data_IF_979397058558
#
_entry.id   IF_979397058558
#
_cell.length_a   1.000
_cell.length_b   1.000
_cell.length_c   1.000
_cell.angle_alpha   90.00
_cell.angle_beta   90.00
_cell.angle_gamma   90.00
#
_symmetry.space_group_name_H-M   'P 1'
#
loop_
_entity.id
_entity.type
_entity.pdbx_description
1 polymer ?
#
# COMPACT_ATOMS: atom_id res chain seq x y z
N UNK A 1 -2.00 -8.13 -0.01
CA UNK A 1 -3.57 -8.74 -0.26
C UNK A 1 -4.84 -8.48 0.41
N UNK A 2 -5.12 -8.55 1.55
CA UNK A 2 -6.50 -8.60 2.17
C UNK A 2 -6.95 -6.51 1.79
N UNK A 3 -5.76 -6.07 1.67
CA UNK A 3 -6.52 -4.81 1.12
C UNK A 3 -7.04 -4.45 0.15
N UNK A 4 -6.20 -5.08 -1.31
CA UNK A 4 -6.64 -5.27 -2.40
C UNK A 4 -8.25 -5.97 -2.72
N UNK A 5 -8.07 -7.13 -1.82
CA UNK A 5 -9.66 -8.14 -1.89
C UNK A 5 -10.63 -6.66 -1.58
N UNK A 6 -10.63 -6.28 -0.71
CA UNK A 6 -11.44 -5.29 0.42
C UNK A 6 -11.41 -3.83 -0.50
N UNK A 7 -10.92 -3.88 -1.30
CA UNK A 7 -11.17 -2.28 -2.04
C UNK A 7 -11.71 -2.74 -3.29
N UNK A 8 -11.98 -3.88 -3.75
CA UNK A 8 -12.49 -4.26 -5.27
C UNK A 8 -13.88 -4.87 -4.84
N UNK A 9 -14.29 -5.49 -3.09
CA UNK A 9 -15.35 -5.59 -2.66
C UNK A 9 -16.14 -4.65 -2.91
N UNK A 10 -15.53 -3.48 -2.21
CA UNK A 10 -15.89 -1.92 -1.87
C UNK A 10 -16.31 -1.62 -3.20
N UNK A 11 -15.93 -1.62 -4.08
CA UNK A 11 -16.25 -0.80 -5.53
C UNK A 11 -17.51 -1.47 -5.88
N UNK A 12 -17.30 -2.98 -5.66
CA UNK A 12 -18.36 -4.15 -6.43
C UNK A 12 -19.68 -3.47 -5.58
N UNK A 13 -19.99 -3.15 -4.08
CA UNK A 13 -21.49 -2.82 -3.04
C UNK A 13 -21.40 -1.93 -3.36
N UNK A 14 -20.54 -0.95 -3.40
CA UNK A 14 -20.93 0.56 -3.99
C UNK A 14 -21.77 0.89 -5.48
N UNK A 15 -21.49 -0.03 -6.58
CA UNK A 15 -21.97 -0.23 -8.24
C UNK A 15 -23.48 -0.62 -7.94
N UNK A 16 -23.79 -1.41 -6.57
CA UNK A 16 -25.22 -2.04 -6.49
C UNK A 16 -26.22 -1.00 -6.73
N UNK A 17 -27.29 -0.98 -7.24
CA UNK A 17 -28.47 -0.07 -7.50
C UNK A 17 -29.79 -0.41 -5.81
N UNK A 18 -29.38 -0.45 -5.02
CA UNK A 18 -29.66 -0.46 -3.18
C UNK A 18 -29.49 0.11 -2.38
N UNK A 19 -30.37 0.70 -1.99
CA UNK A 19 -30.32 1.35 -0.55
C UNK A 19 -29.68 1.23 0.74
N UNK A 20 -29.24 0.34 0.47
CA UNK A 20 -28.07 -0.42 1.66
C UNK A 20 -26.65 -0.56 1.27
N UNK A 21 -26.47 0.10 -0.27
CA UNK A 21 -25.48 0.22 -0.83
C UNK A 21 -23.97 0.47 0.40
N UNK A 22 -24.25 1.67 0.74
CA UNK A 22 -23.09 2.25 1.90
C UNK A 22 -22.83 1.56 3.19
N UNK A 23 -24.40 1.04 3.76
CA UNK A 23 -24.00 0.66 5.02
C UNK A 23 -23.07 -1.33 4.62
N UNK A 24 -23.35 -1.85 3.60
CA UNK A 24 -22.52 -2.80 3.17
C UNK A 24 -21.19 -2.47 2.66
N UNK A 25 -21.12 -1.42 2.37
CA UNK A 25 -19.79 -1.08 2.35
C UNK A 25 -18.95 -0.34 3.57
N UNK A 26 -19.80 -0.06 4.13
CA UNK A 26 -19.34 0.01 5.75
C UNK A 26 -18.18 -1.28 7.01
N UNK A 27 -19.55 -2.13 6.07
CA UNK A 27 -19.66 -3.24 6.53
C UNK A 27 -18.38 -4.14 6.21
N UNK A 28 -18.37 -4.01 5.00
CA UNK A 28 -17.00 -4.26 4.13
C UNK A 28 -15.62 -4.00 5.20
N UNK A 29 -15.96 -2.56 4.73
CA UNK A 29 -14.36 -1.81 5.58
C UNK A 29 -14.20 -2.17 6.92
N UNK A 30 -15.15 -2.28 8.05
CA UNK A 30 -15.20 -3.01 9.14
C UNK A 30 -14.36 -4.07 9.47
N UNK A 31 -14.49 -5.06 8.38
CA UNK A 31 -13.95 -6.50 8.52
C UNK A 31 -12.99 -6.51 8.03
N UNK A 32 -12.42 -5.69 6.81
CA UNK A 32 -11.45 -5.84 6.27
C UNK A 32 -10.18 -5.36 6.84
N UNK A 33 -10.72 -4.04 7.62
CA UNK A 33 -9.82 -3.54 8.56
C UNK A 33 -9.50 -3.78 9.49
N UNK A 34 -10.45 -4.67 10.22
CA UNK A 34 -10.21 -5.66 11.80
C UNK A 34 -9.13 -6.25 11.41
N UNK A 35 -9.43 -7.15 9.97
CA UNK A 35 -8.08 -8.78 9.17
C UNK A 35 -6.71 -7.88 9.28
N UNK A 36 -6.90 -6.76 8.57
CA UNK A 36 -5.27 -6.06 8.25
C UNK A 36 -4.78 -5.13 10.07
N UNK A 37 -5.65 -4.98 10.98
CA UNK A 37 -4.63 -4.50 12.28
C UNK A 37 -4.09 -5.52 12.60
N UNK A 38 -5.32 -7.28 12.58
CA UNK A 38 -4.96 -8.69 13.07
C UNK A 38 -3.36 -8.60 12.73
N UNK A 39 -3.23 -8.20 11.17
CA UNK A 39 -1.92 -9.05 10.70
C UNK A 39 -0.71 -7.91 10.61
N UNK A 40 -1.57 -7.14 11.72
CA UNK A 40 -0.25 -5.58 12.42
C UNK A 40 0.85 -5.44 11.12
N UNK A 41 0.13 -5.03 9.95
CA UNK A 41 0.88 -4.34 9.01
C UNK A 41 1.14 -3.18 8.95
N UNK A 42 1.62 -2.59 9.72
CA UNK A 42 2.13 -1.22 9.82
C UNK A 42 1.38 0.26 8.87
N UNK A 43 2.05 -0.10 7.37
CA UNK A 43 1.55 0.56 6.18
C UNK A 43 0.28 0.15 5.82
N UNK A 44 -0.18 -0.58 5.96
CA UNK A 44 -1.40 -1.41 6.38
C UNK A 44 -1.96 -0.36 6.58
N UNK A 45 -2.70 -0.77 8.06
CA UNK A 45 -3.19 -0.15 8.96
C UNK A 45 -3.23 1.49 8.61
N UNK A 46 -2.33 2.27 8.21
CA UNK A 46 -1.98 3.55 7.40
C UNK A 46 -3.19 4.07 6.64
N UNK A 47 -2.92 2.85 5.54
CA UNK A 47 -2.79 2.97 4.30
C UNK A 47 -4.41 2.71 4.15
N UNK A 48 -5.11 1.86 4.50
CA UNK A 48 -6.22 1.08 4.24
C UNK A 48 -7.91 2.59 4.29
N UNK A 49 -7.58 3.02 5.20
CA UNK A 49 -8.52 3.97 5.64
C UNK A 49 -8.51 5.52 4.57
N UNK A 50 -7.08 5.53 4.44
CA UNK A 50 -6.90 6.66 3.41
C UNK A 50 -7.54 5.99 2.00
N UNK A 51 -7.44 4.91 1.43
CA UNK A 51 -7.65 4.30 0.53
C UNK A 51 -9.10 4.34 0.23
N UNK A 52 -9.92 4.20 1.61
CA UNK A 52 -11.31 3.95 1.31
C UNK A 52 -11.91 5.09 1.70
N UNK A 53 -11.26 6.09 1.90
CA UNK A 53 -12.09 7.85 1.68
C UNK A 53 -11.71 7.83 0.07
N UNK A 54 -10.57 8.09 -0.41
CA UNK A 54 -10.63 8.13 -2.12
C UNK A 54 -12.32 7.77 -2.86
N UNK A 55 -12.25 6.54 -2.09
CA UNK A 55 -12.97 5.11 -3.03
C UNK A 55 -14.70 5.76 -2.43
N UNK A 56 -14.94 6.32 -1.35
CA UNK A 56 -15.82 6.93 -0.75
C UNK A 56 -16.24 8.21 -1.28
N UNK A 57 -15.31 8.95 -1.85
CA UNK A 57 -15.49 10.56 -2.11
C UNK A 57 -16.64 10.85 -3.17
N UNK A 58 -16.93 10.60 -3.62
CA UNK A 58 -17.98 10.35 -5.40
C UNK A 58 -19.21 10.66 -4.15
N UNK A 59 -19.55 10.03 -3.44
CA UNK A 59 -20.68 9.43 -2.19
C UNK A 59 -20.53 10.37 -1.42
N UNK A 60 -19.13 11.03 -0.49
CA UNK A 60 -19.39 12.27 -0.20
C UNK A 60 -19.77 13.37 -0.80
N UNK A 61 -19.34 13.40 -1.95
CA UNK A 61 -19.26 15.00 -2.27
C UNK A 61 -20.62 14.65 -3.87
N UNK A 62 -21.63 15.01 -3.40
CA UNK A 62 -22.62 14.87 -4.55
C UNK A 62 -22.64 16.48 -5.13
N UNK A 63 -23.03 16.86 -5.90
CA UNK A 63 -23.22 17.92 -7.40
C UNK A 63 -23.07 19.21 -6.50
N UNK A 64 -23.88 19.20 -5.09
CA UNK A 64 -24.15 20.65 -4.29
C UNK A 64 -23.92 20.64 -3.08
N UNK A 65 -23.50 19.51 -2.37
CA UNK A 65 -23.14 19.60 -0.89
C UNK A 65 -22.06 18.20 -0.42
N UNK A 66 -21.72 18.26 0.63
CA UNK A 66 -20.89 17.26 1.67
C UNK A 66 -21.85 16.27 2.42
N UNK A 67 -21.86 15.48 2.48
CA UNK A 67 -22.26 14.50 3.25
C UNK A 67 -21.45 14.15 4.36
N UNK A 68 -21.90 14.85 5.76
CA UNK A 68 -21.41 15.04 6.72
C UNK A 68 -21.73 13.79 7.61
N UNK A 69 -22.97 13.26 7.38
CA UNK A 69 -23.18 12.19 7.91
C UNK A 69 -22.77 11.18 7.68
N UNK A 70 -22.74 10.84 6.34
CA UNK A 70 -21.34 9.84 6.02
C UNK A 70 -19.93 9.63 6.19
N UNK A 71 -19.06 10.84 6.12
CA UNK A 71 -17.85 11.12 6.94
C UNK A 71 -18.13 10.58 8.29
N UNK A 72 -19.19 10.93 9.21
CA UNK A 72 -19.61 11.08 10.81
C UNK A 72 -19.30 8.96 10.71
N UNK A 73 -20.02 8.55 9.71
CA UNK A 73 -20.51 6.94 10.15
C UNK A 73 -18.79 6.66 9.92
N UNK A 74 -18.41 7.07 8.61
CA UNK A 74 -17.12 6.33 8.31
C UNK A 74 -16.12 6.70 9.42
N UNK A 75 -15.93 7.58 10.25
CA UNK A 75 -15.09 8.09 11.46
C UNK A 75 -15.65 6.98 12.24
N UNK A 76 -16.91 7.19 12.68
CA UNK A 76 -17.08 6.27 13.84
C UNK A 76 -16.72 4.80 13.57
N UNK A 77 -17.26 4.16 12.66
CA UNK A 77 -16.99 2.50 12.30
C UNK A 77 -14.92 2.09 12.37
N UNK A 78 -14.27 3.63 12.04
CA UNK A 78 -12.85 3.36 11.65
C UNK A 78 -12.20 3.58 13.37
N UNK A 79 -13.06 4.50 14.34
CA UNK A 79 -12.58 4.48 16.19
C UNK A 79 -13.28 3.02 16.53
N UNK A 80 -14.16 2.69 16.15
CA UNK A 80 -14.45 1.33 16.55
C UNK A 80 -13.69 0.46 16.21
N UNK A 81 -13.36 0.10 15.03
CA UNK A 81 -12.31 -1.40 14.71
C UNK A 81 -10.94 -0.94 15.55
N UNK A 82 -10.53 0.28 15.71
CA UNK A 82 -8.95 0.76 16.43
C UNK A 82 -9.33 0.36 18.04
N UNK A 83 -10.60 1.09 18.51
CA UNK A 83 -11.44 0.40 19.85
C UNK A 83 -10.76 -1.19 20.28
N UNK A 84 -11.64 -1.49 19.19
CA UNK A 84 -11.66 -3.30 19.33
C UNK A 84 -10.69 -3.86 19.20
N UNK A 85 -10.11 -3.04 18.31
CA UNK A 85 -8.28 -4.04 18.61
C UNK A 85 -7.33 -3.13 19.11
N UNK A 86 -7.86 -2.55 20.23
CA UNK A 86 -6.36 -1.61 20.69
C UNK A 86 -5.14 -2.40 21.64
N UNK A 87 -5.65 -3.61 22.05
CA UNK A 87 -4.44 -4.66 22.45
C UNK A 87 -3.30 -4.69 21.54
N UNK A 88 -3.67 -5.03 20.61
CA UNK A 88 -2.72 -4.66 19.05
C UNK A 88 -2.06 -3.97 18.76
N UNK A 89 -2.99 -2.87 18.64
CA UNK A 89 -2.62 -1.59 17.91
C UNK A 89 -1.40 -0.68 19.48
N UNK A 90 -1.71 -1.04 20.64
CA UNK A 90 -0.99 -0.75 21.75
C UNK A 90 0.31 -1.24 21.70
N UNK A 91 0.21 -2.92 21.72
CA UNK A 91 1.31 -3.62 21.41
C UNK A 91 2.64 -3.25 19.95
N UNK A 92 2.26 -2.96 19.23
CA UNK A 92 2.88 -2.39 17.69
C UNK A 92 3.03 -0.76 18.31
N UNK A 93 2.63 -0.03 18.56
CA UNK A 93 2.97 1.64 19.26
C UNK A 93 4.33 1.12 20.12
N UNK A 94 3.84 0.44 20.86
CA UNK A 94 5.15 0.21 21.95
C UNK A 94 6.20 -0.20 21.46
N UNK A 95 6.45 -1.32 20.45
CA UNK A 95 7.40 -2.14 20.26
C UNK A 95 8.23 -1.17 18.83
N UNK A 96 7.12 -0.46 18.27
CA UNK A 96 7.84 0.43 17.43
C UNK A 96 8.86 1.87 18.25
N UNK A 97 8.20 1.70 19.77
CA UNK A 97 9.14 3.01 19.87
C UNK A 97 10.63 2.20 20.99
N UNK A 98 10.21 0.96 21.08
CA UNK A 98 10.98 0.06 21.76
C UNK A 98 12.63 -0.17 20.50
N UNK A 99 11.49 -0.43 19.38
CA UNK A 99 12.77 -0.58 18.18
C UNK A 99 13.51 0.57 18.12
N UNK A 100 12.78 1.85 18.09
CA UNK A 100 13.57 3.13 17.84
C UNK A 100 14.93 3.39 18.81
N UNK A 101 14.51 3.27 20.00
CA UNK A 101 15.19 3.04 21.30
C UNK A 101 16.21 2.32 21.17
N UNK A 102 16.40 0.77 20.90
CA UNK A 102 17.44 0.24 20.24
C UNK A 102 18.40 0.37 19.24
N UNK A 103 17.53 0.88 18.47
CA UNK A 103 18.28 1.58 16.81
C UNK A 103 19.15 2.65 17.62
N UNK A 104 18.55 4.01 17.98
CA UNK A 104 19.53 4.67 18.63
C UNK A 104 20.64 4.47 19.63
N UNK A 105 20.80 3.05 20.49
CA UNK A 105 21.51 2.27 21.12
C UNK A 105 22.76 1.46 20.13
N UNK A 106 22.41 1.83 19.07
CA UNK A 106 23.40 1.01 17.81
C UNK A 106 22.94 -0.35 17.67
N UNK A 107 21.68 -1.01 17.95
CA UNK A 107 21.44 -2.11 17.93
C UNK A 107 20.04 -1.78 16.42
N UNK A 108 20.51 -2.50 15.69
CA UNK A 108 19.25 -2.72 14.80
C UNK A 108 19.09 -3.95 14.19
N UNK A 109 18.97 -5.26 15.26
CA UNK A 109 18.12 -6.21 15.32
C UNK A 109 16.59 -6.31 15.71
N UNK A 110 16.13 -5.06 15.05
CA UNK A 110 14.66 -5.29 15.64
C UNK A 110 13.97 -5.22 14.15
N UNK A 111 12.84 -5.09 14.01
CA UNK A 111 11.83 -5.35 12.98
C UNK A 111 11.70 -3.60 12.35
N UNK A 112 12.06 -2.57 13.24
CA UNK A 112 12.40 -1.25 12.64
C UNK A 112 14.08 -0.75 12.06
N UNK A 113 14.68 -1.38 13.61
CA UNK A 113 16.40 -1.49 13.06
C UNK A 113 16.68 -1.51 11.92
N UNK A 114 16.13 -2.72 11.94
CA UNK A 114 16.74 -3.82 10.49
C UNK A 114 16.35 -2.79 9.17
N UNK A 115 15.32 -2.54 9.04
CA UNK A 115 14.31 -1.51 7.81
C UNK A 115 15.26 -0.45 7.33
N UNK A 116 15.53 0.45 9.03
CA UNK A 116 16.45 1.74 8.70
C UNK A 116 17.90 1.55 7.97
N UNK A 117 18.26 0.22 9.15
CA UNK A 117 19.48 -0.32 8.55
C UNK A 117 19.61 -0.91 7.17
N UNK A 118 18.39 -1.51 6.38
CA UNK A 118 18.49 -2.13 5.15
C UNK A 118 18.27 -0.99 3.68
N UNK A 119 17.26 0.18 3.93
CA UNK A 119 17.46 1.27 3.68
C UNK A 119 18.57 2.52 3.78
N UNK A 120 19.29 2.35 4.56
CA UNK A 120 20.79 2.85 4.64
C UNK A 120 21.67 2.32 3.76
N UNK A 121 21.86 0.93 4.12
CA UNK A 121 22.64 0.10 3.05
C UNK A 121 22.66 -0.08 1.90
N UNK A 122 21.34 0.16 1.27
CA UNK A 122 20.62 -0.16 -0.28
C UNK A 122 20.92 0.86 -0.47
N UNK A 123 20.70 2.50 -0.05
CA UNK A 123 21.11 3.80 -0.60
C UNK A 123 22.91 3.54 -0.76
N UNK A 124 23.32 3.63 0.28
CA UNK A 124 24.68 3.16 -0.10
C UNK A 124 25.66 2.30 -0.99
N UNK A 125 25.09 1.23 -1.30
CA UNK A 125 24.64 -0.12 -2.63
C UNK A 125 24.48 0.95 -3.77
N UNK A 126 23.41 1.35 -3.64
CA UNK A 126 22.97 2.27 -5.33
C UNK A 126 24.24 3.33 -5.15
N UNK A 127 24.45 3.75 -4.62
CA UNK A 127 25.47 5.42 -4.86
C UNK A 127 26.87 4.48 -5.24
N UNK A 128 27.42 3.22 -4.73
CA UNK A 128 28.75 2.83 -5.12
C UNK A 128 28.30 2.23 -6.93
N UNK A 129 27.29 1.73 -6.86
CA UNK A 129 27.21 1.15 -8.21
C UNK A 129 25.81 1.89 -9.13
N UNK A 130 26.19 2.80 -9.46
CA UNK A 130 24.68 3.37 -10.24
C UNK A 130 24.23 3.30 -10.87
N UNK A 131 24.77 2.33 -11.88
CA UNK A 131 24.46 1.56 -12.91
C UNK A 131 23.86 0.48 -12.83
N UNK A 132 23.80 -0.19 -12.13
CA UNK A 132 23.35 -1.31 -11.35
C UNK A 132 24.87 -2.37 -11.47
N UNK A 133 24.00 -3.58 -10.39
CA UNK A 133 24.89 -4.72 -10.18
C UNK A 133 24.09 -5.51 -9.68
N UNK A 134 24.87 -6.94 -9.55
CA UNK A 134 24.65 -8.37 -9.14
C UNK A 134 24.36 -8.21 -7.64
N UNK A 135 23.27 -9.06 -7.48
CA UNK A 135 22.76 -9.21 -6.53
C UNK A 135 24.01 -10.00 -5.33
N UNK A 136 24.74 -10.73 -5.67
CA UNK A 136 26.24 -11.16 -5.34
C UNK A 136 27.14 -9.87 -4.60
N UNK A 137 27.40 -8.83 -5.62
CA UNK A 137 27.93 -7.93 -5.45
C UNK A 137 27.65 -7.01 -4.31
N UNK A 138 26.22 -6.59 -4.89
CA UNK A 138 25.45 -5.97 -3.50
C UNK A 138 25.48 -6.71 -2.16
N UNK A 139 25.46 -7.65 -1.91
CA UNK A 139 25.76 -8.60 -0.50
C UNK A 139 26.56 -8.26 0.28
N UNK A 140 27.65 -8.49 -0.61
CA UNK A 140 29.47 -8.52 -0.06
C UNK A 140 29.10 -7.00 -0.03
N UNK A 141 28.85 -5.46 -0.60
CA UNK A 141 29.12 -4.53 -0.35
C UNK A 141 27.99 -4.26 1.14
N UNK A 142 27.02 -4.78 1.41
CA UNK A 142 26.40 -4.46 2.56
C UNK A 142 27.03 -5.01 3.47
N UNK A 143 27.70 -5.97 3.10
CA UNK A 143 28.08 -6.98 4.20
C UNK A 143 29.29 -6.35 5.18
N UNK A 144 30.10 -5.50 3.99
CA UNK A 144 31.06 -4.53 4.32
C UNK A 144 30.75 -3.38 5.15
N UNK A 145 29.97 -2.86 4.75
CA UNK A 145 28.86 -1.63 5.32
C UNK A 145 28.35 -2.35 6.64
N UNK A 146 27.92 -3.40 7.02
CA UNK A 146 27.62 -3.69 8.22
C UNK A 146 28.97 -4.34 9.47
N UNK A 147 30.02 -4.15 8.62
CA UNK A 147 31.49 -4.79 9.54
C UNK A 147 31.98 -3.43 10.11
N UNK A 148 31.58 -2.60 8.99
CA UNK A 148 32.61 -0.77 9.34
C UNK A 148 31.14 -0.16 10.39
N UNK A 149 30.20 -0.35 10.26
CA UNK A 149 29.38 0.27 11.26
C UNK A 149 27.93 -0.69 11.44
N UNK A 150 28.32 -1.19 13.00
CA UNK A 150 27.76 -2.34 14.37
C UNK A 150 26.06 -1.53 13.79
N UNK A 151 25.94 -0.23 13.41
CA UNK A 151 24.28 0.10 13.73
C UNK A 151 23.59 -0.67 12.53
N UNK A 152 24.33 -1.03 11.59
CA UNK A 152 23.73 -1.56 10.56
C UNK A 152 23.81 -2.85 10.33
N UNK A 153 24.35 -3.76 11.20
CA UNK A 153 24.04 -5.12 11.34
C UNK A 153 23.10 -5.80 10.99
N UNK A 154 21.63 -5.22 11.52
CA UNK A 154 20.69 -5.78 11.31
C UNK A 154 20.11 -6.01 9.68
N UNK A 155 20.87 -5.09 8.79
CA UNK A 155 20.37 -5.61 7.44
C UNK A 155 21.30 -6.41 7.31
N UNK A 156 22.29 -7.16 8.00
CA UNK A 156 23.20 -8.30 6.74
C UNK A 156 22.25 -9.64 7.17
N UNK A 157 20.96 -9.95 8.08
CA UNK A 157 20.36 -11.30 7.68
C UNK A 157 19.37 -10.91 6.56
N UNK A 158 19.59 -9.90 5.52
CA UNK A 158 18.48 -9.41 4.76
C UNK A 158 19.26 -9.45 3.29
N UNK A 159 20.99 -9.29 3.28
CA UNK A 159 21.74 -9.70 1.90
C UNK A 159 21.06 -10.53 0.55
N UNK A 160 20.51 -11.60 1.21
CA UNK A 160 19.94 -12.55 0.23
C UNK A 160 18.07 -12.90 0.56
N UNK A 161 17.68 -11.77 0.72
CA UNK A 161 16.18 -12.11 1.20
C UNK A 161 15.54 -11.21 0.65
N UNK A 162 16.06 -9.64 0.04
CA UNK A 162 15.18 -8.41 -0.15
C UNK A 162 15.07 -7.58 1.10
N UNK A 163 15.38 -5.60 0.58
CA UNK A 163 15.20 -4.92 1.12
C UNK A 163 14.06 -4.08 2.01
N UNK A 164 12.95 -5.09 2.01
CA UNK A 164 11.41 -4.73 2.23
C UNK A 164 11.46 -3.04 1.69
N UNK A 165 11.89 -2.90 0.46
CA UNK A 165 11.42 -1.35 -0.02
C UNK A 165 11.47 -2.13 -1.82
N UNK A 166 10.83 -1.43 -2.27
CA UNK A 166 10.51 -1.91 -3.89
C UNK A 166 11.65 -0.72 -4.63
N UNK A 167 11.48 0.55 -4.27
CA UNK A 167 12.77 1.86 -5.00
C UNK A 167 13.63 0.86 -4.41
N UNK A 168 13.93 0.79 -3.52
CA UNK A 168 15.91 0.75 -2.83
C UNK A 168 16.35 -0.57 -3.38
N UNK A 169 15.36 -1.77 -3.21
CA UNK A 169 15.90 -2.96 -3.70
C UNK A 169 15.83 -2.66 -5.56
N UNK A 170 15.02 -2.01 -5.93
CA UNK A 170 15.67 -1.77 -7.22
C UNK A 170 16.34 -0.53 -7.53
N UNK A 171 16.68 0.56 -6.94
CA UNK A 171 18.06 1.03 -7.49
C UNK A 171 19.26 0.47 -6.85
N UNK A 172 19.01 -0.28 -5.66
CA UNK A 172 20.57 -1.26 -5.07
C UNK A 172 21.38 -2.07 -6.30
N UNK A 173 20.10 -2.64 -6.70
CA UNK A 173 20.05 -3.78 -7.80
C UNK A 173 20.20 -3.46 -9.14
N UNK A 174 19.43 -2.39 -9.64
CA UNK A 174 19.35 -1.98 -11.25
C UNK A 174 19.44 -0.68 -11.47
N UNK A 175 20.11 -0.50 -10.70
CA UNK A 175 20.43 1.64 -10.56
C UNK A 175 19.63 2.55 -10.80
N UNK A 176 19.86 3.37 -11.54
CA UNK A 176 19.59 4.56 -12.03
C UNK A 176 18.23 4.38 -12.62
N UNK A 177 19.07 3.61 -14.25
CA UNK A 177 17.27 3.38 -15.08
C UNK A 177 16.20 1.93 -14.33
N UNK A 178 17.04 1.41 -13.45
CA UNK A 178 15.71 0.23 -13.23
C UNK A 178 14.55 1.23 -12.20
N UNK A 179 14.96 2.28 -11.44
CA UNK A 179 14.48 3.32 -10.35
C UNK A 179 13.95 4.08 -11.04
N UNK A 180 14.23 4.76 -12.31
CA UNK A 180 13.06 5.22 -13.12
C UNK A 180 12.31 4.64 -13.84
N UNK A 181 12.51 3.47 -14.64
CA UNK A 181 11.74 2.73 -15.47
C UNK A 181 10.57 2.27 -13.94
N UNK A 182 10.99 2.08 -12.59
CA UNK A 182 9.97 1.69 -11.75
C UNK A 182 8.94 2.74 -11.19
N UNK A 183 9.59 3.98 -11.01
CA UNK A 183 8.98 4.98 -11.19
C UNK A 183 8.44 5.52 -12.32
N UNK A 184 8.46 5.65 -13.48
CA UNK A 184 7.32 5.86 -14.91
C UNK A 184 6.13 5.02 -14.64
N UNK A 185 6.56 3.31 -14.33
CA UNK A 185 5.38 2.42 -14.09
C UNK A 185 4.59 3.07 -13.35
N UNK A 186 4.55 4.04 -12.32
CA UNK A 186 3.75 3.67 -10.59
C UNK A 186 3.68 5.29 -11.43
N UNK A 187 4.10 5.75 -11.57
CA UNK A 187 3.07 7.29 -12.25
C UNK A 187 2.08 7.23 -13.43
N UNK A 188 2.66 6.18 -14.37
CA UNK A 188 1.89 5.71 -15.64
C UNK A 188 -0.04 5.17 -15.05
N UNK A 189 0.62 4.55 -14.04
CA UNK A 189 -0.26 4.07 -13.61
C UNK A 189 -1.78 4.74 -12.70
N UNK A 190 -1.00 5.76 -12.47
CA UNK A 190 -1.72 6.68 -11.33
C UNK A 190 -2.32 7.83 -12.57
N UNK A 191 -1.53 8.02 -13.79
CA UNK A 191 -2.09 8.86 -14.92
C UNK A 191 -3.20 7.96 -15.41
N UNK A 192 -3.09 6.73 -15.58
CA UNK A 192 -4.07 6.18 -16.55
C UNK A 192 -5.48 6.21 -15.78
N UNK A 193 -5.69 5.66 -14.20
CA UNK A 193 -6.19 5.68 -13.72
C UNK A 193 -7.27 6.96 -13.30
N UNK A 194 -6.40 8.38 -13.31
CA UNK A 194 -7.00 9.55 -13.18
C UNK A 194 -7.74 9.79 -14.44
N UNK A 195 -6.98 9.89 -15.48
CA UNK A 195 -7.40 10.20 -16.39
C UNK A 195 -8.19 9.87 -18.23
N UNK A 196 -7.68 8.52 -18.25
CA UNK A 196 -8.71 7.84 -18.81
C UNK A 196 -9.36 6.88 -18.46
N UNK A 197 -9.28 6.14 -17.02
CA UNK A 197 -10.46 5.23 -16.53
C UNK A 197 -11.33 6.06 -15.80
N UNK A 198 -10.67 7.25 -15.29
CA UNK A 198 -11.77 7.93 -14.32
C UNK A 198 -12.30 7.39 -12.59
N UNK A 199 -12.29 6.21 -12.43
CA UNK A 199 -12.80 5.69 -11.36
C UNK A 199 -11.88 5.41 -10.05
N UNK A 200 -12.44 5.73 -8.87
CA UNK A 200 -11.78 5.83 -7.96
C UNK A 200 -11.08 4.93 -7.15
N UNK A 201 -12.12 4.02 -7.61
CA UNK A 201 -11.68 2.17 -7.23
C UNK A 201 -9.95 1.58 -7.56
N UNK A 202 -9.76 2.07 -9.29
CA UNK A 202 -8.99 2.03 -9.30
C UNK A 202 -7.29 2.91 -9.59
N UNK A 203 -7.88 4.23 -8.98
CA UNK A 203 -7.25 5.20 -8.20
C UNK A 203 -6.81 4.74 -7.07
N UNK A 204 -7.99 4.00 -5.89
CA UNK A 204 -7.38 3.84 -5.54
C UNK A 204 -6.54 2.48 -5.10
N UNK A 205 -6.78 1.62 -5.81
CA UNK A 205 -5.92 0.00 -6.41
C UNK A 205 -4.38 0.64 -6.60
N UNK A 206 -3.83 2.27 -7.56
CA UNK A 206 -3.23 1.91 -7.93
C UNK A 206 -2.36 2.79 -7.23
N UNK A 207 -2.70 3.70 -6.39
CA UNK A 207 -1.78 4.40 -4.99
C UNK A 207 -1.70 3.37 -3.80
N UNK A 208 -2.41 2.16 -4.19
CA UNK A 208 -2.37 1.22 -2.84
C UNK A 208 -1.15 0.04 -3.28
N UNK A 209 -0.68 0.01 -4.58
CA UNK A 209 0.38 -0.37 -5.10
C UNK A 209 2.05 0.34 -4.59
N UNK A 210 1.56 1.82 -5.33
CA UNK A 210 2.84 2.21 -4.59
C UNK A 210 3.21 2.46 -3.32
N UNK A 211 2.10 2.54 -2.43
CA UNK A 211 2.07 2.77 -1.02
C UNK A 211 2.71 1.20 -0.21
N UNK A 212 2.40 0.30 -0.72
CA UNK A 212 2.85 -1.01 -0.39
C UNK A 212 4.40 -0.87 -0.97
N UNK A 213 4.71 -0.65 -1.99
CA UNK A 213 6.03 -0.93 -2.46
C UNK A 213 7.21 0.35 -1.72
N UNK A 214 6.70 1.35 -1.53
CA UNK A 214 7.53 2.16 -0.46
C UNK A 214 8.20 1.13 0.68
N UNK A 215 7.35 0.45 1.08
CA UNK A 215 7.02 -0.48 2.55
C UNK A 215 7.73 -2.16 2.57
N UNK A 216 7.43 -2.22 1.27
CA UNK A 216 8.03 -3.72 1.09
C UNK A 216 7.60 -4.02 -0.63
N UNK A 217 8.37 -5.61 -0.79
CA UNK A 217 8.72 -5.71 -2.24
C UNK A 217 7.59 -6.65 -2.96
N UNK A 218 6.35 -5.73 -3.53
CA UNK A 218 5.56 -6.25 -4.24
C UNK A 218 5.41 -7.22 -4.95
N UNK A 219 6.76 -6.59 -6.19
CA UNK A 219 6.98 -7.66 -7.41
C UNK A 219 8.32 -8.91 -7.27
N UNK A 220 8.33 -9.42 -6.40
CA UNK A 220 9.18 -10.33 -5.59
C UNK A 220 8.30 -11.60 -5.31
N UNK A 221 7.12 -11.24 -4.95
CA UNK A 221 6.08 -11.90 -3.97
C UNK A 221 5.29 -12.39 -5.08
N UNK A 222 5.41 -13.61 -5.62
CA UNK A 222 4.78 -13.94 -6.78
C UNK A 222 2.90 -13.87 -6.30
N UNK A 223 2.47 -14.60 -4.82
CA UNK A 223 1.33 -14.37 -4.35
C UNK A 223 0.74 -12.60 -4.17
N UNK A 224 1.44 -11.81 -3.58
CA UNK A 224 0.76 -10.84 -3.80
C UNK A 224 0.54 -10.13 -4.70
N UNK A 225 1.59 -10.33 -5.69
CA UNK A 225 1.62 -9.52 -7.27
C UNK A 225 0.25 -10.18 -8.28
N UNK A 226 0.48 -11.17 -8.30
CA UNK A 226 -1.01 -11.78 -9.22
C UNK A 226 -1.95 -11.74 -8.16
N UNK A 227 -2.38 -11.49 -7.31
CA UNK A 227 -3.83 -10.63 -6.19
C UNK A 227 -4.00 -9.23 -6.55
N UNK A 228 -2.85 -8.61 -6.40
CA UNK A 228 -2.64 -7.18 -7.08
C UNK A 228 -3.46 -6.90 -8.60
N UNK A 229 -2.86 -7.72 -9.63
CA UNK A 229 -3.25 -7.87 -11.23
C UNK A 229 -4.61 -8.12 -11.26
N UNK A 230 -5.00 -9.14 -10.64
CA UNK A 230 -6.15 -9.43 -10.54
C UNK A 230 -7.34 -8.53 -10.15
N UNK A 231 -7.10 -8.23 -8.98
CA UNK A 231 -8.01 -7.23 -8.41
C UNK A 231 -8.07 -5.73 -9.02
N UNK A 232 -6.80 -5.38 -9.56
CA UNK A 232 -6.71 -4.24 -10.75
C UNK A 232 -7.81 -4.86 -11.93
N UNK A 233 -7.36 -5.83 -12.81
CA UNK A 233 -8.43 -6.11 -13.68
C UNK A 233 -9.51 -5.97 -13.54
N UNK A 234 -10.12 -6.64 -12.59
CA UNK A 234 -11.21 -7.17 -12.04
C UNK A 234 -12.11 -5.28 -12.12
N UNK A 235 -11.70 -4.42 -11.28
CA UNK A 235 -11.44 -3.22 -10.70
C UNK A 235 -12.20 -2.25 -12.27
N UNK A 236 -11.28 -2.75 -13.42
CA UNK A 236 -11.37 -1.86 -14.54
C UNK A 236 -12.58 -2.10 -14.90
N UNK A 237 -12.81 -4.27 -15.13
CA UNK A 237 -14.38 -4.67 -16.04
C UNK A 237 -15.22 -3.46 -14.91
N UNK A 238 -15.00 -3.56 -13.64
CA UNK A 238 -16.09 -3.20 -12.49
C UNK A 238 -16.65 -1.56 -13.17
N UNK A 239 -15.63 -0.50 -13.36
CA UNK A 239 -15.28 0.79 -13.76
C UNK A 239 -15.96 0.68 -15.27
N UNK A 240 -15.89 0.20 -16.16
CA UNK A 240 -16.16 -0.09 -17.45
C UNK A 240 -17.61 -1.07 -16.99
N UNK A 241 -18.76 -0.95 -16.90
CA UNK A 241 -19.48 -2.31 -17.11
C UNK A 241 -20.76 -0.64 -16.18
N UNK A 242 -20.33 -0.06 -15.67
CA UNK A 242 -20.71 1.26 -14.64
C UNK A 242 -21.23 2.62 -15.76
N UNK A 243 -19.73 2.62 -16.73
CA UNK A 243 -19.62 3.44 -17.58
C UNK A 243 -21.21 3.18 -18.99
N UNK A 244 -21.64 2.11 -19.13
CA UNK A 244 -22.07 1.69 -20.31
C UNK A 244 -23.42 1.69 -20.06
N UNK A 245 -23.80 1.02 -18.67
CA UNK A 245 -24.79 1.56 -17.85
C UNK A 245 -25.60 2.70 -17.81
N UNK A 246 -24.56 3.61 -17.24
CA UNK A 246 -25.37 5.48 -17.91
C UNK A 246 -25.45 5.71 -19.10
N UNK A 247 -24.65 5.37 -19.81
CA UNK A 247 -25.16 5.26 -21.80
C UNK A 247 -26.46 5.07 -21.85
N UNK A 248 -26.84 3.87 -21.58
CA UNK A 248 -28.17 3.24 -21.91
C UNK A 248 -29.08 3.69 -21.46
N UNK A 249 -29.26 3.93 -19.81
CA UNK A 249 -30.45 5.21 -19.52
C UNK A 249 -30.45 5.86 -19.71
N UNK A 250 -29.27 7.16 -20.69
CA UNK A 250 -29.67 8.43 -20.94
C UNK A 250 -30.19 8.13 -22.32
N UNK A 251 -30.04 7.28 -22.97
CA UNK A 251 -31.00 6.89 -24.32
C UNK A 251 -32.41 6.71 -24.19
N UNK A 252 -32.54 5.45 -23.32
CA UNK A 252 -34.10 5.55 -23.09
C UNK A 252 -34.83 6.22 -22.64
N UNK A 253 -34.38 7.49 -21.89
CA UNK A 253 -35.20 8.40 -21.67
C UNK A 253 -35.40 9.83 -22.20
N UNK A 254 -34.87 9.54 -23.76
CA UNK A 254 -35.45 10.60 -24.59
C UNK A 254 -36.07 10.10 -25.54
#
# INVERSE_FOLDING_TARGET
MMMFIGIVIAQATLLKKTAKRVNLFLLNYAIFFILIILTETRAAILAFPLLNIILLYPFIKNEKKIDFNLIKKFVIVSITCLILCHNTINTRANNMFSDLKRYDSSDSHSSVGARIAMYKTGIVSFLDAPWGQSAESRAISIQQQTEKDSSLSGASQYTEVHLHNEFIETLSLKGIFGGVALFIFYVSLIYVSLFFIKDYAVISLSLSLMIYGLSDVIFYEKNISIVWILTYCLSIVLAKSKNEKSLTSTADSK
#
